data_IF_465321060544
#
_entry.id   IF_465321060544
#
_cell.length_a   1.000
_cell.length_b   1.000
_cell.length_c   1.000
_cell.angle_alpha   90.00
_cell.angle_beta   90.00
_cell.angle_gamma   90.00
#
_symmetry.space_group_name_H-M   'P 1'
#
loop_
_entity.id
_entity.type
_entity.pdbx_description
1 polymer ?
#
# COMPACT_ATOMS: atom_id res chain seq x y z
N UNK A 1 -9.60 -30.35 11.64
CA UNK A 1 -9.33 -29.43 10.41
C UNK A 1 -7.81 -29.22 10.58
N UNK A 2 -7.53 -29.38 9.25
CA UNK A 2 -5.96 -28.83 8.44
C UNK A 2 -6.11 -27.59 8.84
N UNK A 3 -4.83 -27.08 9.58
CA UNK A 3 -4.41 -25.53 9.84
C UNK A 3 -3.52 -25.61 8.57
N UNK A 4 -3.73 -25.94 7.61
CA UNK A 4 -3.10 -25.48 6.57
C UNK A 4 -3.69 -24.36 6.07
N UNK A 5 -2.36 -23.57 5.76
CA UNK A 5 -1.94 -22.14 4.92
C UNK A 5 -2.31 -22.04 3.61
N UNK A 6 -3.70 -21.25 3.22
CA UNK A 6 -3.70 -21.34 1.63
C UNK A 6 -3.00 -20.17 1.50
N UNK A 7 -2.12 -20.31 1.06
CA UNK A 7 -1.42 -19.14 0.02
C UNK A 7 -1.85 -18.74 -1.44
N UNK A 8 -2.12 -17.75 -1.74
CA UNK A 8 -2.08 -17.34 -3.39
C UNK A 8 -0.73 -16.27 -3.18
N UNK A 9 0.15 -16.80 -4.42
CA UNK A 9 1.59 -15.82 -5.18
C UNK A 9 1.09 -15.19 -6.14
N UNK A 10 1.73 -13.95 -5.61
CA UNK A 10 1.35 -12.47 -6.85
C UNK A 10 2.66 -11.98 -7.26
N UNK A 11 3.10 -12.02 -8.87
CA UNK A 11 4.49 -11.83 -8.52
C UNK A 11 4.46 -11.58 -10.45
N UNK A 12 4.61 -10.41 -11.13
CA UNK A 12 4.83 -10.09 -12.81
C UNK A 12 6.12 -11.31 -13.09
N UNK A 13 7.48 -11.46 -12.36
CA UNK A 13 8.41 -12.73 -12.74
C UNK A 13 8.32 -13.95 -12.41
N UNK A 14 7.90 -14.50 -13.34
CA UNK A 14 7.60 -15.79 -13.77
C UNK A 14 8.88 -17.04 -12.59
N UNK A 15 10.02 -16.60 -13.08
CA UNK A 15 10.79 -16.78 -12.26
C UNK A 15 11.25 -16.55 -10.85
N UNK A 16 11.23 -15.39 -9.90
CA UNK A 16 10.76 -15.25 -8.73
C UNK A 16 9.39 -16.23 -8.18
N UNK A 17 8.33 -15.48 -9.18
CA UNK A 17 6.99 -16.20 -8.57
C UNK A 17 7.11 -18.03 -8.37
N UNK A 18 8.04 -19.20 -9.30
CA UNK A 18 8.31 -20.56 -9.13
C UNK A 18 9.52 -20.14 -7.97
N UNK A 19 10.13 -19.72 -7.80
CA UNK A 19 11.10 -20.06 -6.62
C UNK A 19 10.08 -19.77 -5.10
N UNK A 20 9.58 -18.69 -4.84
CA UNK A 20 8.68 -18.98 -4.23
C UNK A 20 7.84 -20.09 -3.57
N UNK A 21 7.34 -19.99 -4.98
CA UNK A 21 6.18 -21.69 -4.70
C UNK A 21 7.02 -22.92 -4.29
N UNK A 22 8.11 -23.40 -4.90
CA UNK A 22 9.07 -23.83 -4.53
C UNK A 22 9.35 -24.15 -2.75
N UNK A 23 9.93 -23.36 -2.64
CA UNK A 23 10.56 -22.71 -0.77
C UNK A 23 9.23 -22.82 -0.16
N UNK A 24 7.98 -22.63 -0.46
CA UNK A 24 7.12 -22.74 0.30
C UNK A 24 6.09 -24.32 0.19
N UNK A 25 6.36 -24.85 -0.96
CA UNK A 25 6.00 -26.35 -0.90
C UNK A 25 6.78 -27.26 -0.10
N UNK A 26 7.60 -27.49 0.30
CA UNK A 26 8.80 -27.37 1.51
C UNK A 26 8.10 -27.44 3.05
N UNK A 27 7.37 -26.70 3.19
CA UNK A 27 6.71 -26.21 4.20
C UNK A 27 5.21 -27.36 4.33
N UNK A 28 5.11 -28.20 5.22
CA UNK A 28 3.70 -29.18 5.10
C UNK A 28 1.87 -28.12 5.95
N UNK A 29 2.76 -26.95 6.70
CA UNK A 29 1.19 -26.19 6.94
C UNK A 29 1.31 -25.37 5.79
N UNK A 30 1.47 -24.98 4.55
CA UNK A 30 1.34 -24.07 3.85
C UNK A 30 1.53 -24.44 2.38
N UNK A 31 -0.36 -24.26 1.71
CA UNK A 31 -0.63 -24.74 0.34
C UNK A 31 -0.33 -23.22 -0.47
N UNK A 32 0.38 -23.15 -1.75
CA UNK A 32 -0.32 -22.54 -2.87
C UNK A 32 -1.47 -23.37 -3.33
N UNK A 33 -2.36 -22.35 -3.40
CA UNK A 33 -3.66 -22.61 -3.94
C UNK A 33 -3.76 -21.77 -5.27
N UNK A 34 -2.85 -20.77 -5.90
CA UNK A 34 -2.95 -20.11 -6.97
C UNK A 34 -1.71 -19.51 -7.10
N UNK A 35 -1.82 -18.63 -8.29
CA UNK A 35 -0.53 -17.56 -8.92
C UNK A 35 -1.36 -17.10 -9.76
N UNK A 36 -1.09 -15.80 -9.56
CA UNK A 36 -1.58 -14.45 -10.77
C UNK A 36 -0.33 -13.81 -10.90
N UNK A 37 -0.05 -13.04 -12.40
CA UNK A 37 0.84 -12.30 -13.15
C UNK A 37 0.44 -10.55 -13.12
N UNK A 38 -0.18 -10.51 -12.34
CA UNK A 38 -0.74 -9.00 -11.96
C UNK A 38 -1.60 -8.80 -11.07
N UNK A 39 -2.37 -7.11 -10.88
CA UNK A 39 -3.06 -6.95 -9.64
C UNK A 39 -4.65 -7.44 -10.02
N UNK A 40 -5.02 -6.99 -11.20
CA UNK A 40 -6.58 -7.94 -11.81
C UNK A 40 -6.75 -9.44 -11.79
N UNK A 41 -5.54 -10.43 -11.70
CA UNK A 41 -5.85 -11.46 -12.00
C UNK A 41 -5.66 -11.73 -10.09
N UNK A 42 -5.01 -11.46 -9.48
CA UNK A 42 -4.94 -11.21 -8.20
C UNK A 42 -6.06 -10.96 -7.45
N UNK A 43 -6.98 -10.03 -8.02
CA UNK A 43 -8.11 -9.63 -7.30
C UNK A 43 -9.35 -10.59 -7.69
N UNK A 44 -9.07 -11.55 -8.79
CA UNK A 44 -9.95 -12.28 -9.58
C UNK A 44 -10.74 -13.68 -8.24
N UNK A 45 -8.52 -14.19 -8.56
CA UNK A 45 -8.09 -15.32 -7.42
C UNK A 45 -8.35 -15.14 -6.04
N UNK A 46 -8.44 -14.27 -5.47
CA UNK A 46 -8.49 -14.01 -4.40
C UNK A 46 -10.34 -14.04 -3.82
N UNK A 47 -10.77 -13.62 -5.20
CA UNK A 47 -12.45 -13.69 -4.75
C UNK A 47 -12.75 -14.64 -4.99
N UNK A 48 -12.15 -16.06 -5.80
CA UNK A 48 -12.92 -17.71 -6.10
C UNK A 48 -12.02 -18.25 -5.03
N UNK A 49 -10.92 -18.04 -4.49
CA UNK A 49 -9.81 -19.45 -4.16
C UNK A 49 -9.46 -19.11 -2.05
N UNK A 50 -10.30 -17.54 -2.03
CA UNK A 50 -10.73 -17.08 -0.65
C UNK A 50 -9.02 -17.48 0.63
N UNK A 51 -7.78 -17.34 -0.18
CA UNK A 51 -6.18 -17.40 0.68
C UNK A 51 -6.55 -16.57 1.58
N UNK A 52 -5.83 -17.41 2.45
CA UNK A 52 -5.54 -17.64 4.00
C UNK A 52 -4.20 -15.68 4.21
N UNK A 53 -3.74 -16.02 3.24
CA UNK A 53 -2.51 -15.03 2.78
C UNK A 53 -2.30 -15.32 1.12
N UNK A 54 -1.89 -13.63 1.20
CA UNK A 54 -1.59 -13.38 0.01
C UNK A 54 -0.23 -12.83 -0.03
N UNK A 55 1.11 -13.47 -0.89
CA UNK A 55 2.37 -12.66 -0.81
C UNK A 55 2.14 -11.96 -2.25
N UNK A 56 2.23 -10.43 -2.36
CA UNK A 56 1.89 -9.95 -3.31
C UNK A 56 3.27 -8.96 -3.88
N UNK A 57 3.36 -8.86 -4.87
CA UNK A 57 4.57 -7.91 -5.74
C UNK A 57 4.19 -6.59 -5.74
N UNK A 58 4.61 -5.72 -5.11
CA UNK A 58 4.48 -4.43 -5.03
C UNK A 58 4.31 -3.47 -6.72
N UNK A 59 5.24 -3.95 -7.64
CA UNK A 59 5.67 -3.38 -8.59
C UNK A 59 5.30 -4.22 -9.79
N UNK A 60 3.89 -4.13 -10.27
CA UNK A 60 3.65 -4.85 -11.64
C UNK A 60 2.87 -4.06 -12.35
N UNK A 61 2.82 -4.41 -13.99
CA UNK A 61 2.08 -3.55 -14.86
C UNK A 61 0.84 -3.48 -14.77
N UNK A 62 0.25 -2.47 -15.14
CA UNK A 62 -1.21 -1.96 -14.92
C UNK A 62 -1.35 -1.64 -13.42
N UNK A 63 -2.31 -2.46 -12.31
CA UNK A 63 -2.93 -2.21 -11.29
C UNK A 63 -1.69 -2.99 -10.12
N UNK A 64 -0.71 -1.89 -9.35
CA UNK A 64 -0.10 -2.28 -9.01
C UNK A 64 -0.13 -2.87 -7.57
N UNK A 65 0.47 -3.67 -6.85
CA UNK A 65 0.36 -4.37 -5.71
C UNK A 65 -0.72 -3.70 -4.42
N UNK A 66 -0.34 -2.05 -4.49
CA UNK A 66 -1.12 -1.42 -3.18
C UNK A 66 -2.66 -1.18 -3.14
N UNK A 67 -2.92 -0.92 -4.93
CA UNK A 67 -4.09 -0.86 -5.27
C UNK A 67 -4.81 -2.16 -5.69
N UNK A 68 -4.30 -3.23 -5.72
CA UNK A 68 -4.96 -4.57 -5.83
C UNK A 68 -5.29 -4.80 -3.74
N UNK A 69 -3.88 -4.86 -3.22
CA UNK A 69 -4.47 -4.69 -1.88
C UNK A 69 -5.62 -4.61 -1.03
N UNK A 70 -5.86 -2.82 -1.86
CA UNK A 70 -7.07 -1.81 -0.95
C UNK A 70 -8.27 -2.68 -1.72
N UNK A 71 -8.28 -2.90 -3.14
CA UNK A 71 -9.23 -3.76 -3.86
C UNK A 71 -9.68 -5.38 -2.92
N UNK A 72 -8.97 -6.03 -2.77
CA UNK A 72 -9.11 -7.24 -2.01
C UNK A 72 -9.46 -6.94 -0.48
N UNK A 73 -9.06 -6.62 0.35
CA UNK A 73 -9.38 -6.47 1.28
C UNK A 73 -10.48 -5.55 1.57
N UNK A 74 -11.35 -5.13 0.67
CA UNK A 74 -12.54 -4.52 0.49
C UNK A 74 -13.24 -5.61 0.63
N UNK A 75 -13.44 -7.15 -0.18
CA UNK A 75 -14.69 -7.66 -0.56
C UNK A 75 -13.80 -9.18 0.40
N UNK A 76 -12.68 -9.23 0.47
CA UNK A 76 -12.10 -10.59 1.35
C UNK A 76 -11.31 -9.87 2.68
N UNK A 77 -11.95 -9.09 3.71
CA UNK A 77 -11.30 -8.34 5.25
C UNK A 77 -10.52 -9.45 5.96
N UNK A 78 -10.63 -10.60 5.79
CA UNK A 78 -9.76 -11.93 6.61
C UNK A 78 -8.81 -12.22 5.99
N UNK A 79 -8.73 -11.79 4.74
CA UNK A 79 -7.28 -12.17 3.97
C UNK A 79 -6.03 -11.07 4.71
N UNK A 80 -5.38 -11.85 4.85
CA UNK A 80 -3.86 -11.20 5.30
C UNK A 80 -2.84 -11.06 3.71
N UNK A 81 -2.16 -10.28 3.59
CA UNK A 81 -1.53 -9.44 2.93
C UNK A 81 0.03 -9.56 2.93
N UNK A 82 0.63 -10.09 2.37
CA UNK A 82 2.34 -9.51 2.65
C UNK A 82 2.62 -9.27 0.93
N UNK A 83 3.31 -7.87 1.29
CA UNK A 83 3.84 -7.36 0.52
C UNK A 83 5.50 -7.47 0.38
N UNK A 84 5.88 -8.13 -1.08
CA UNK A 84 7.47 -8.43 -1.60
C UNK A 84 7.83 -6.98 -1.93
N UNK A 85 8.84 -6.40 -2.07
CA UNK A 85 8.96 -5.08 -2.55
C UNK A 85 10.81 -4.82 -3.19
N UNK A 86 11.15 -4.39 -3.72
CA UNK A 86 12.48 -4.12 -3.92
C UNK A 86 12.87 -2.77 -3.42
N UNK A 87 11.90 -1.95 -2.97
CA UNK A 87 11.82 -0.90 -2.39
C UNK A 87 11.67 -1.11 -0.86
N UNK A 88 12.61 -0.32 -0.11
CA UNK A 88 12.96 -0.04 1.26
C UNK A 88 12.16 1.39 1.97
N UNK A 89 12.49 2.35 0.78
CA UNK A 89 11.64 3.50 0.78
C UNK A 89 10.21 3.83 1.91
N UNK A 90 10.53 4.52 2.72
CA UNK A 90 9.55 4.51 3.92
C UNK A 90 7.58 5.00 3.32
N UNK A 91 7.57 5.67 1.98
CA UNK A 91 6.94 5.90 1.25
C UNK A 91 6.00 4.28 0.59
N UNK A 92 6.71 3.49 0.57
CA UNK A 92 6.33 2.20 -0.40
C UNK A 92 5.83 1.31 0.99
N UNK A 93 6.72 1.59 2.31
CA UNK A 93 6.08 0.91 3.10
C UNK A 93 4.47 1.27 3.94
N UNK A 94 4.63 2.78 3.76
CA UNK A 94 3.42 3.44 4.18
C UNK A 94 1.89 3.22 3.14
N UNK A 95 2.31 3.32 2.29
CA UNK A 95 1.21 2.88 1.46
C UNK A 95 0.61 1.73 1.20
N UNK A 96 1.21 0.67 1.39
CA UNK A 96 1.31 -1.11 1.41
C UNK A 96 0.47 -1.09 3.14
N UNK A 97 1.01 -0.33 3.52
CA UNK A 97 0.02 -0.63 5.49
C UNK A 97 -1.18 0.26 5.39
N UNK A 98 -1.07 1.50 4.52
CA UNK A 98 -2.46 2.32 4.67
C UNK A 98 -3.50 1.35 3.52
N UNK A 99 -3.05 0.96 2.91
CA UNK A 99 -3.99 -0.07 1.94
C UNK A 99 -4.41 -1.25 3.09
N UNK A 100 -3.91 -1.65 4.27
CA UNK A 100 -4.47 -2.58 4.81
C UNK A 100 -3.38 -3.83 5.19
N UNK A 101 -2.11 -4.01 4.04
CA UNK A 101 -1.25 -5.07 4.07
C UNK A 101 -0.38 -5.25 5.72
N UNK A 102 -0.66 -6.05 5.74
CA UNK A 102 -0.06 -6.94 7.59
C UNK A 102 1.19 -6.98 7.67
N UNK A 103 1.85 -6.83 6.44
CA UNK A 103 3.60 -7.64 6.02
C UNK A 103 3.72 -6.68 4.96
N UNK A 104 5.29 -6.52 5.30
CA UNK A 104 6.00 -5.92 4.03
C UNK A 104 7.69 -6.06 4.13
N UNK A 105 8.17 -6.84 3.32
CA UNK A 105 9.34 -7.78 3.26
C UNK A 105 10.13 -7.00 2.35
N UNK A 106 11.74 -7.23 2.11
CA UNK A 106 12.31 -6.64 0.85
C UNK A 106 12.53 -8.12 0.60
N UNK A 107 12.58 -8.25 -1.32
CA UNK A 107 12.67 -9.02 -2.06
C UNK A 107 14.43 -9.34 -1.93
N UNK A 108 14.91 -9.13 -1.46
CA UNK A 108 16.67 -8.84 -0.83
C UNK A 108 17.05 -9.56 -0.03
N UNK A 109 15.99 -9.30 1.01
CA UNK A 109 16.14 -9.48 2.42
C UNK A 109 15.46 -11.44 2.15
N UNK A 110 15.37 -12.21 1.08
CA UNK A 110 14.15 -13.04 1.29
C UNK A 110 15.07 -14.45 1.63
N UNK A 111 16.47 -14.43 2.27
CA UNK A 111 17.30 -15.12 2.84
C UNK A 111 16.62 -15.41 4.42
N UNK A 112 15.48 -14.96 4.29
CA UNK A 112 14.55 -14.58 5.46
C UNK A 112 13.09 -15.88 5.06
N UNK A 113 12.99 -16.28 6.79
CA UNK A 113 11.86 -16.95 6.63
C UNK A 113 10.58 -16.72 6.02
N UNK A 114 10.90 -16.92 4.55
CA UNK A 114 9.23 -16.53 4.11
C UNK A 114 8.26 -17.20 4.68
N UNK A 115 8.28 -18.62 4.87
CA UNK A 115 7.23 -19.45 5.36
C UNK A 115 6.94 -18.84 6.92
N UNK A 116 7.67 -18.67 7.95
CA UNK A 116 7.24 -17.90 9.26
C UNK A 116 7.16 -16.58 9.19
N UNK A 117 7.14 -16.07 7.85
CA UNK A 117 6.55 -14.24 7.81
C UNK A 117 4.98 -15.13 7.10
N UNK A 118 4.72 -15.89 6.65
CA UNK A 118 3.16 -16.26 6.22
C UNK A 118 2.68 -16.98 7.06
N UNK A 119 3.05 -17.57 7.93
CA UNK A 119 2.28 -18.04 9.20
C UNK A 119 2.36 -17.01 10.51
N UNK A 120 3.22 -16.23 10.76
CA UNK A 120 2.89 -15.12 11.76
C UNK A 120 1.85 -14.31 10.77
N UNK A 121 1.79 -13.78 9.88
CA UNK A 121 0.63 -13.06 9.06
C UNK A 121 -0.83 -13.95 8.94
N UNK A 122 -1.06 -15.21 9.31
CA UNK A 122 -1.80 -16.45 9.70
C UNK A 122 -2.25 -16.63 10.69
N UNK A 123 -1.41 -15.93 11.76
CA UNK A 123 -1.76 -15.93 13.30
C UNK A 123 -2.55 -14.60 13.80
N UNK A 124 -2.52 -13.70 12.53
CA UNK A 124 -3.13 -12.41 12.81
C UNK A 124 -1.54 -11.18 13.43
N UNK A 125 -0.53 -11.80 12.97
CA UNK A 125 0.28 -10.41 13.75
C UNK A 125 0.98 -9.52 12.31
N UNK A 126 1.80 -8.31 12.31
CA UNK A 126 2.31 -7.92 11.46
C UNK A 126 3.50 -8.17 11.43
N UNK A 127 4.13 -8.51 9.75
CA UNK A 127 5.52 -8.86 9.41
C UNK A 127 5.73 -7.70 8.80
N UNK A 128 6.90 -6.78 9.82
CA UNK A 128 8.25 -5.90 9.25
C UNK A 128 9.81 -6.10 9.12
N UNK A 129 10.17 -6.65 7.36
CA UNK A 129 11.11 -7.84 7.15
C UNK A 129 12.59 -6.80 7.76
N UNK A 130 13.56 -7.19 7.74
CA UNK A 130 14.69 -6.49 8.04
C UNK A 130 15.13 -5.37 7.25
N UNK A 131 15.74 -4.34 7.21
CA UNK A 131 15.86 -3.10 6.42
C UNK A 131 14.40 -2.52 5.88
N UNK A 132 13.59 -2.79 6.70
CA UNK A 132 12.43 -2.30 6.42
C UNK A 132 11.93 -1.38 8.18
N UNK A 133 11.89 0.23 7.54
CA UNK A 133 11.87 0.98 8.64
C UNK A 133 10.36 1.08 8.76
N UNK A 134 9.92 0.30 9.89
CA UNK A 134 8.44 0.66 10.11
C UNK A 134 8.06 1.77 10.25
N UNK A 135 7.05 2.64 9.14
CA UNK A 135 6.60 3.89 9.74
C UNK A 135 6.38 4.47 10.78
N UNK A 136 7.28 4.98 11.37
CA UNK A 136 7.33 6.08 12.35
C UNK A 136 5.72 6.70 12.25
N UNK A 137 4.94 6.45 12.59
CA UNK A 137 3.80 6.89 12.74
C UNK A 137 3.90 8.35 13.62
N UNK A 138 4.90 8.75 13.54
CA UNK A 138 4.94 10.33 14.08
C UNK A 138 3.48 10.80 13.63
N UNK A 139 2.84 11.38 14.23
CA UNK A 139 1.79 12.41 13.49
C UNK A 139 2.84 13.64 13.23
N UNK A 140 2.84 13.89 11.63
CA UNK A 140 3.41 15.20 11.59
C UNK A 140 2.72 16.53 11.78
N UNK A 141 2.81 17.09 13.20
CA UNK A 141 2.23 18.13 14.01
C UNK A 141 1.99 19.10 12.76
N UNK A 142 2.41 19.19 11.78
CA UNK A 142 1.61 20.46 10.85
C UNK A 142 0.76 19.78 10.05
N UNK A 143 0.92 18.41 9.61
CA UNK A 143 -0.38 17.66 8.76
C UNK A 143 -1.59 17.78 9.75
N UNK A 144 -0.99 17.18 11.02
CA UNK A 144 -2.30 17.18 12.02
C UNK A 144 -3.05 18.61 12.32
N UNK A 145 -2.55 19.32 12.16
CA UNK A 145 -3.08 20.78 12.21
C UNK A 145 -4.19 21.26 11.69
N UNK A 146 -3.60 20.88 10.15
CA UNK A 146 -4.53 20.99 9.09
C UNK A 146 -6.10 20.20 9.22
N UNK A 147 -7.13 20.86 9.17
CA UNK A 147 -8.74 20.81 8.66
C UNK A 147 -8.57 19.50 8.11
N UNK A 148 -9.62 18.37 8.05
CA UNK A 148 -9.74 17.66 7.43
C UNK A 148 -10.07 18.43 6.20
N UNK A 149 -10.80 19.27 5.51
CA UNK A 149 -11.05 19.91 4.70
C UNK A 149 -9.79 20.18 3.80
N UNK A 150 -8.42 20.92 4.54
CA UNK A 150 -7.85 20.86 4.39
C UNK A 150 -6.82 20.04 3.52
N UNK A 151 -6.94 18.97 4.49
CA UNK A 151 -6.10 17.54 3.76
C UNK A 151 -6.83 17.03 2.70
N UNK A 152 -7.77 17.27 1.95
CA UNK A 152 -8.85 16.74 1.12
C UNK A 152 -8.55 17.70 0.08
N UNK A 153 -7.95 18.81 0.22
CA UNK A 153 -7.46 19.96 -0.81
C UNK A 153 -5.85 19.56 -0.84
N UNK A 154 -5.70 19.70 0.34
CA UNK A 154 -3.83 19.54 -0.40
C UNK A 154 -3.84 18.39 -0.92
N UNK A 155 -4.57 17.03 -0.85
CA UNK A 155 -4.26 15.59 -1.71
C UNK A 155 -4.74 15.56 -3.64
N UNK A 156 -5.45 16.72 -3.31
CA UNK A 156 -6.10 17.32 -4.94
C UNK A 156 -5.14 17.60 -5.72
N UNK A 157 -4.34 19.20 -5.00
CA UNK A 157 -3.50 19.84 -5.38
C UNK A 157 -2.48 18.93 -5.99
N UNK A 158 -2.02 18.26 -5.01
CA UNK A 158 -0.64 17.55 -5.45
C UNK A 158 -0.90 16.67 -6.57
N UNK A 159 -2.19 16.09 -6.51
CA UNK A 159 -2.91 15.35 -7.88
C UNK A 159 -2.40 16.37 -9.39
N UNK A 160 -2.46 17.91 -8.73
CA UNK A 160 -2.29 18.62 -10.71
C UNK A 160 -3.63 19.42 -10.14
N UNK A 161 -5.20 18.91 -9.33
CA UNK A 161 -5.93 19.74 -9.98
C UNK A 161 -5.58 21.08 -9.48
N UNK A 162 -6.39 21.53 -10.29
CA UNK A 162 -6.81 23.20 -10.71
C UNK A 162 -7.94 23.70 -9.31
N UNK A 163 -7.70 24.74 -8.95
CA UNK A 163 -8.66 25.16 -7.84
C UNK A 163 -10.52 24.92 -8.39
N UNK A 164 -10.55 24.67 -10.15
CA UNK A 164 -12.10 24.80 -10.56
C UNK A 164 -12.11 23.48 -10.69
N UNK A 165 -10.91 22.51 -10.81
CA UNK A 165 -11.40 20.87 -10.51
C UNK A 165 -11.53 20.71 -9.17
N UNK A 166 -11.07 21.05 -7.97
CA UNK A 166 -11.19 20.84 -6.96
C UNK A 166 -12.61 21.20 -6.43
N UNK A 167 -13.16 22.66 -6.79
CA UNK A 167 -13.90 22.68 -6.65
C UNK A 167 -15.22 21.96 -7.08
N UNK A 168 -15.51 21.86 -8.35
CA UNK A 168 -16.09 20.21 -8.98
C UNK A 168 -16.13 19.08 -8.17
N UNK A 169 -15.22 18.93 -7.86
CA UNK A 169 -14.95 17.41 -7.40
C UNK A 169 -15.83 17.45 -5.81
N UNK A 170 -14.97 18.19 -5.13
CA UNK A 170 -15.38 18.60 -3.82
C UNK A 170 -17.03 19.41 -3.29
N UNK A 171 -17.57 20.01 -4.64
CA UNK A 171 -18.93 20.58 -4.82
C UNK A 171 -18.79 21.87 -3.81
N UNK A 172 -17.59 22.58 -3.95
CA UNK A 172 -17.47 23.97 -3.43
C UNK A 172 -17.31 24.90 -4.26
N UNK A 173 -17.57 26.48 -3.89
CA UNK A 173 -17.03 27.52 -4.60
C UNK A 173 -15.68 27.36 -4.99
N UNK A 174 -15.12 28.33 -6.22
CA UNK A 174 -13.62 28.40 -6.57
C UNK A 174 -12.98 29.52 -5.47
N UNK A 175 -13.95 30.46 -4.95
CA UNK A 175 -13.06 31.16 -4.12
C UNK A 175 -13.13 30.07 -2.39
N UNK A 176 -14.24 29.45 -2.48
CA UNK A 176 -13.84 28.82 -0.80
C UNK A 176 -12.88 27.78 -1.71
N UNK A 177 -12.54 27.08 -2.47
CA UNK A 177 -11.04 26.18 -2.31
C UNK A 177 -10.23 27.37 -2.24
N UNK A 178 -9.93 28.20 -3.16
CA UNK A 178 -8.82 29.51 -2.93
C UNK A 178 -8.27 29.74 -1.46
N UNK A 179 -9.48 29.94 -0.35
CA UNK A 179 -9.46 30.46 0.82
C UNK A 179 -9.33 29.10 1.31
N UNK A 180 -8.92 27.72 1.64
CA UNK A 180 -8.95 26.83 1.95
C UNK A 180 -7.21 26.56 1.73
N UNK A 181 -7.29 27.16 0.55
CA UNK A 181 -5.65 27.17 0.27
C UNK A 181 -4.63 27.45 0.55
N UNK A 182 -5.37 29.04 0.65
CA UNK A 182 -4.56 30.54 1.41
C UNK A 182 -4.59 29.37 2.88
N UNK A 183 -5.41 28.98 3.38
CA UNK A 183 -5.23 28.74 5.17
C UNK A 183 -4.09 27.67 5.26
N UNK A 184 -4.41 26.50 4.41
CA UNK A 184 -3.54 25.43 4.23
C UNK A 184 -2.11 25.75 4.25
N UNK A 185 -1.74 26.62 3.10
CA UNK A 185 -0.08 27.02 2.75
C UNK A 185 0.39 28.18 3.99
N UNK A 186 -0.76 28.73 4.40
CA UNK A 186 -0.22 29.66 5.69
C UNK A 186 0.29 28.83 7.18
N UNK A 187 -1.13 28.05 7.19
CA UNK A 187 -0.81 26.83 9.04
C UNK A 187 0.83 26.13 8.36
N UNK A 188 0.91 25.72 7.20
CA UNK A 188 2.37 24.80 6.73
C UNK A 188 3.57 25.86 7.01
N UNK A 189 3.34 27.27 6.58
CA UNK A 189 4.64 28.27 6.61
C UNK A 189 4.80 28.07 4.96
N UNK A 190 4.39 27.49 3.84
CA UNK A 190 4.49 27.45 2.79
C UNK A 190 4.49 28.62 1.36
N UNK A 191 4.63 28.83 0.61
CA UNK A 191 4.36 30.12 -0.06
C UNK A 191 4.02 29.72 -1.73
N UNK A 192 4.63 28.42 -2.18
CA UNK A 192 4.45 28.57 -3.10
C UNK A 192 3.92 26.99 -3.44
N UNK A 193 2.75 26.94 -4.72
CA UNK A 193 2.12 25.45 -4.96
C UNK A 193 3.34 24.68 -4.87
N UNK A 194 4.13 24.55 -5.71
CA UNK A 194 5.37 23.55 -5.75
C UNK A 194 5.92 23.39 -4.73
N UNK A 195 6.06 23.88 -3.92
CA UNK A 195 6.97 23.68 -2.29
C UNK A 195 5.85 22.95 -1.95
N UNK A 196 4.51 23.21 -1.81
CA UNK A 196 3.33 22.56 -1.08
C UNK A 196 3.48 21.17 -1.59
N UNK A 197 3.50 20.97 -2.98
CA UNK A 197 3.91 19.58 -3.71
C UNK A 197 4.89 18.72 -3.23
N UNK A 198 5.83 19.30 -3.20
CA UNK A 198 7.34 18.83 -2.59
C UNK A 198 7.23 18.27 -1.31
N UNK A 199 6.77 19.16 -0.49
CA UNK A 199 6.12 18.92 0.77
C UNK A 199 5.37 17.79 1.04
N UNK A 200 4.40 17.78 0.30
CA UNK A 200 3.21 16.34 0.18
C UNK A 200 3.98 15.20 -0.17
N UNK A 201 4.73 15.26 -1.01
CA UNK A 201 5.44 14.05 -1.67
C UNK A 201 6.33 13.73 -0.72
N UNK A 202 7.45 14.47 -0.22
CA UNK A 202 8.53 13.67 1.00
C UNK A 202 7.55 13.38 2.50
N UNK A 203 6.34 14.34 2.45
CA UNK A 203 5.80 13.22 3.66
C UNK A 203 4.78 12.22 3.42
N UNK A 204 4.93 11.41 1.84
CA UNK A 204 4.29 10.39 1.71
C UNK A 204 2.79 11.00 1.52
N UNK A 205 2.13 12.04 1.86
CA UNK A 205 1.03 12.09 1.89
C UNK A 205 0.28 11.65 0.44
N UNK A 206 0.92 12.13 -0.47
CA UNK A 206 0.95 12.27 -2.34
C UNK A 206 1.61 11.44 -2.69
N UNK A 207 0.87 10.63 -4.01
CA UNK A 207 2.16 10.27 -5.04
C UNK A 207 2.12 10.43 -6.51
N UNK A 208 3.54 11.17 -6.94
CA UNK A 208 3.47 11.82 -8.29
C UNK A 208 2.61 10.36 -9.04
N UNK A 209 2.09 10.28 -10.22
CA UNK A 209 1.83 9.27 -10.80
C UNK A 209 3.20 9.04 -12.22
#
# INVERSE_FOLDING_TARGET
>A
MSNEITVLLVDDHGLVRKGFRRMLEDDPEIRVVGEATNGQEAIKLAQELHPRVIVMDLAMPGLDGVQATREILKNAPDTAVLILSMYSDDNYVRNALDAGARGYVLKSALDVDLAGAIKDLASGKTVIGPGVLAPHREPDPDYERLTPREKQILELIAKGNSNKEIAAILNLSVNTVSVHRANLMSALGIHRTTELVVWAVKKGLVHLP
#
